data_IF_216363755093
#
_entry.id   IF_216363755093
#
_cell.length_a   1.000
_cell.length_b   1.000
_cell.length_c   1.000
_cell.angle_alpha   90.00
_cell.angle_beta   90.00
_cell.angle_gamma   90.00
#
_symmetry.space_group_name_H-M   'P 1'
#
loop_
_entity.id
_entity.type
_entity.pdbx_description
1 polymer ?
#
# COMPACT_ATOMS: atom_id res chain seq x y z
N UNK A 1 -17.14 7.54 -11.88
CA UNK A 1 -16.18 7.47 -13.06
C UNK A 1 -16.78 7.12 -14.80
N UNK A 2 -18.09 7.02 -14.84
CA UNK A 2 -18.65 7.27 -16.20
C UNK A 2 -18.52 8.59 -16.48
N UNK A 3 -18.43 9.61 -15.67
CA UNK A 3 -18.61 10.97 -16.12
C UNK A 3 -16.93 11.17 -16.74
N UNK A 4 -15.95 10.48 -16.29
CA UNK A 4 -14.76 11.03 -17.21
C UNK A 4 -14.25 10.39 -18.32
N UNK A 5 -15.44 8.91 -18.46
CA UNK A 5 -15.45 8.37 -19.76
C UNK A 5 -16.18 8.57 -20.75
N UNK A 6 -17.23 9.06 -20.03
CA UNK A 6 -18.48 10.57 -21.08
C UNK A 6 -17.77 11.58 -21.68
N UNK A 7 -17.06 12.11 -21.23
CA UNK A 7 -16.31 13.63 -21.34
C UNK A 7 -15.38 13.27 -22.29
N UNK A 8 -14.69 12.27 -22.26
CA UNK A 8 -13.34 11.80 -23.05
C UNK A 8 -13.68 11.31 -24.71
N UNK A 9 -15.42 10.97 -24.44
CA UNK A 9 -16.20 10.32 -25.21
C UNK A 9 -15.86 10.65 -26.82
N UNK A 10 -15.73 10.10 -27.96
CA UNK A 10 -15.24 10.58 -29.59
C UNK A 10 -13.58 10.97 -29.47
N UNK A 11 -13.03 11.03 -28.21
CA UNK A 11 -11.21 11.33 -29.28
C UNK A 11 -10.81 9.91 -28.89
N UNK A 12 -9.63 9.60 -30.28
CA UNK A 12 -9.26 8.79 -30.37
C UNK A 12 -8.10 8.98 -29.83
N UNK A 13 -7.49 9.42 -29.46
CA UNK A 13 -5.84 9.39 -28.34
C UNK A 13 -6.23 8.74 -27.31
N UNK A 14 -7.50 8.26 -26.84
CA UNK A 14 -7.22 7.83 -25.27
C UNK A 14 -7.21 6.17 -25.66
N UNK A 15 -6.16 5.91 -25.13
CA UNK A 15 -5.57 4.04 -25.00
C UNK A 15 -6.16 3.32 -24.07
N UNK A 16 -6.08 3.99 -22.54
CA UNK A 16 -6.61 3.62 -21.20
C UNK A 16 -6.81 4.20 -20.56
N UNK A 17 -7.37 3.28 -19.24
CA UNK A 17 -7.63 4.16 -18.17
C UNK A 17 -6.74 3.28 -16.71
N UNK A 18 -6.15 3.95 -15.88
CA UNK A 18 -5.40 3.15 -14.93
C UNK A 18 -6.98 3.30 -13.17
N UNK A 19 -6.65 2.50 -13.21
CA UNK A 19 -8.29 1.98 -11.69
C UNK A 19 -7.61 2.71 -11.10
N UNK A 20 -6.60 2.87 -10.20
CA UNK A 20 -5.63 3.56 -8.44
C UNK A 20 -4.08 4.05 -9.18
N UNK A 21 -3.87 5.12 -8.50
CA UNK A 21 -2.60 4.80 -8.53
C UNK A 21 -1.89 4.18 -6.84
N UNK A 22 -1.50 3.05 -7.16
CA UNK A 22 -0.59 2.97 -5.88
C UNK A 22 -1.18 2.25 -4.78
N UNK A 23 -2.47 1.33 -5.14
CA UNK A 23 -3.26 0.80 -3.98
C UNK A 23 -2.98 0.59 -2.66
N UNK A 24 -3.12 1.21 -1.87
CA UNK A 24 -2.78 0.36 -0.65
C UNK A 24 -3.62 -0.46 0.11
N UNK A 25 -3.05 -1.35 0.73
CA UNK A 25 -4.54 -2.34 1.74
C UNK A 25 -4.74 -1.80 2.86
N UNK A 26 -3.92 -0.58 3.34
CA UNK A 26 -4.29 0.07 4.71
C UNK A 26 -4.54 -0.99 5.81
N UNK A 27 -5.99 -1.11 6.55
CA UNK A 27 -5.73 -2.37 7.41
C UNK A 27 -5.93 -3.39 7.02
N UNK A 28 -6.70 -3.93 5.83
CA UNK A 28 -6.87 -4.87 5.50
C UNK A 28 -5.81 -6.15 5.00
N UNK A 29 -6.12 -6.97 5.70
CA UNK A 29 -4.74 -7.97 5.93
C UNK A 29 -3.89 -7.57 7.05
N UNK A 30 -4.46 -7.08 8.23
CA UNK A 30 -3.09 -7.25 9.17
C UNK A 30 -4.11 -8.02 10.43
N UNK A 31 -3.06 -9.00 10.81
CA UNK A 31 -3.17 -10.20 11.70
C UNK A 31 -3.49 -9.67 13.39
N UNK A 32 -2.57 -7.88 13.36
CA UNK A 32 -3.04 -7.93 14.92
C UNK A 32 -2.57 -6.17 14.77
N UNK A 33 -3.95 -5.99 15.03
CA UNK A 33 -4.11 -3.95 15.31
C UNK A 33 -3.32 -3.51 16.09
N UNK A 34 -2.51 -4.20 17.10
CA UNK A 34 -1.55 -3.88 18.48
C UNK A 34 -0.38 -3.94 17.60
N UNK A 35 0.02 -4.15 16.31
CA UNK A 35 1.39 -4.47 16.52
C UNK A 35 1.22 -3.40 14.38
N UNK A 36 2.54 -2.85 14.09
CA UNK A 36 2.79 -2.32 12.99
C UNK A 36 2.35 -2.82 11.85
N UNK A 37 1.94 -2.17 10.64
CA UNK A 37 1.37 -2.85 9.58
C UNK A 37 2.02 -4.02 8.59
N UNK A 38 2.91 -4.04 8.49
CA UNK A 38 3.85 -5.06 7.88
C UNK A 38 5.36 -5.17 7.90
N UNK A 39 5.67 -6.52 8.20
CA UNK A 39 7.50 -6.72 7.90
C UNK A 39 8.08 -5.94 7.13
N UNK A 40 9.22 -4.77 7.33
CA UNK A 40 9.94 -4.57 6.54
C UNK A 40 9.38 -3.35 5.94
N UNK A 41 8.21 -2.78 6.72
CA UNK A 41 7.54 -1.31 6.05
C UNK A 41 8.95 -0.02 6.67
N UNK A 42 8.65 0.87 5.73
CA UNK A 42 9.22 2.29 6.59
C UNK A 42 8.89 3.27 7.43
N UNK A 43 9.58 3.43 8.45
CA UNK A 43 8.48 3.91 9.77
C UNK A 43 9.62 5.17 9.49
N UNK A 44 8.92 6.11 9.58
CA UNK A 44 9.31 7.76 9.75
C UNK A 44 8.49 8.75 11.06
N UNK A 45 9.34 9.04 11.93
CA UNK A 45 9.16 10.02 13.17
C UNK A 45 8.32 9.20 14.20
N UNK A 46 7.04 9.86 14.16
CA UNK A 46 6.00 8.97 14.84
C UNK A 46 5.22 7.79 14.36
N UNK A 47 5.15 7.01 14.38
CA UNK A 47 4.86 5.49 13.76
C UNK A 47 4.04 5.07 14.76
N UNK A 48 2.60 5.59 14.70
CA UNK A 48 1.50 4.56 15.58
C UNK A 48 1.24 3.29 15.12
N UNK A 49 0.71 2.01 15.88
CA UNK A 49 0.24 0.96 15.59
C UNK A 49 -1.14 1.40 15.17
N UNK A 50 -1.95 0.49 14.36
CA UNK A 50 -3.11 0.95 14.22
C UNK A 50 -4.48 1.24 15.45
N UNK A 51 -4.17 0.36 16.20
CA UNK A 51 -4.69 0.80 17.15
C UNK A 51 -4.29 2.04 17.92
N UNK A 52 -3.39 2.07 18.15
CA UNK A 52 -2.50 3.71 18.61
C UNK A 52 -3.36 4.79 17.84
N UNK A 53 -3.10 4.54 16.23
CA UNK A 53 -3.98 5.67 15.28
C UNK A 53 -5.38 5.51 15.68
N UNK A 54 -6.20 4.86 15.91
CA UNK A 54 -7.71 4.55 16.07
C UNK A 54 -7.74 5.50 17.81
N UNK A 55 -6.74 5.09 18.83
CA UNK A 55 -6.77 5.87 19.95
C UNK A 55 -6.71 7.35 19.76
N UNK A 56 -5.87 7.66 19.35
CA UNK A 56 -5.40 9.27 19.00
C UNK A 56 -6.38 9.70 18.25
N UNK A 57 -6.51 9.32 16.95
CA UNK A 57 -7.72 9.92 16.40
C UNK A 57 -9.07 10.16 17.38
N UNK A 58 -9.74 9.23 18.29
CA UNK A 58 -10.37 9.57 19.24
C UNK A 58 -10.28 10.40 20.29
N UNK A 59 -9.06 11.41 20.29
CA UNK A 59 -8.46 12.13 21.29
C UNK A 59 -7.45 11.24 22.47
N UNK A 60 -7.39 10.22 22.62
CA UNK A 60 -7.10 9.67 24.00
C UNK A 60 -5.00 9.63 23.43
N UNK A 61 -4.62 9.99 24.56
CA UNK A 61 -3.43 9.95 24.64
C UNK A 61 -2.92 8.65 24.24
N UNK A 62 -1.79 8.32 23.87
CA UNK A 62 -0.66 7.38 23.63
C UNK A 62 0.20 7.34 23.68
N UNK A 63 0.91 6.01 23.49
CA UNK A 63 2.93 5.86 23.79
C UNK A 63 2.91 5.01 22.02
N UNK A 64 3.63 6.38 21.50
CA UNK A 64 3.94 5.55 19.95
C UNK A 64 5.27 5.60 20.09
N UNK A 65 5.52 4.89 18.99
CA UNK A 65 7.14 4.50 18.89
C UNK A 65 7.61 5.62 17.66
N UNK A 66 8.37 6.27 17.98
CA UNK A 66 9.50 7.14 16.43
C UNK A 66 10.49 6.48 16.25
N UNK A 67 10.75 6.68 14.84
CA UNK A 67 11.76 6.18 13.65
C UNK A 67 12.40 7.21 12.92
N UNK A 68 13.62 6.61 12.79
CA UNK A 68 14.30 7.56 11.38
C UNK A 68 14.81 6.45 10.74
N UNK A 69 15.30 7.16 9.45
CA UNK A 69 16.28 6.09 8.70
C UNK A 69 17.73 5.83 8.84
N UNK A 70 17.51 5.74 10.63
CA UNK A 70 18.92 5.33 11.21
C UNK A 70 19.35 3.97 11.41
N UNK A 71 20.66 3.37 11.86
CA UNK A 71 20.87 2.20 12.18
C UNK A 71 20.05 1.49 12.90
N UNK A 72 19.03 2.08 14.05
CA UNK A 72 17.98 1.67 14.44
C UNK A 72 17.22 0.89 13.67
N UNK A 73 16.32 1.50 12.29
CA UNK A 73 15.95 0.99 11.81
C UNK A 73 16.10 -0.04 10.80
N UNK A 74 17.25 0.53 10.08
CA UNK A 74 17.66 -0.69 9.03
C UNK A 74 18.84 -1.67 8.91
N UNK A 75 19.29 -1.82 10.59
CA UNK A 75 19.81 -2.71 11.05
C UNK A 75 19.45 -3.29 12.48
N UNK A 76 18.72 -2.78 13.43
CA UNK A 76 18.52 -3.51 14.33
C UNK A 76 16.92 -4.03 14.47
N UNK A 77 16.24 -3.36 13.65
CA UNK A 77 14.53 -3.69 13.42
C UNK A 77 14.01 -3.30 14.98
N UNK A 78 13.86 -1.51 15.29
CA UNK A 78 13.39 -1.11 16.69
C UNK A 78 13.62 0.31 16.77
N UNK A 79 12.70 1.11 16.90
CA UNK A 79 12.09 2.50 17.22
C UNK A 79 13.68 3.13 17.91
N UNK A 80 13.51 4.43 17.71
CA UNK A 80 14.76 5.56 18.32
C UNK A 80 14.54 5.79 19.68
N UNK A 81 13.30 5.61 20.23
CA UNK A 81 12.42 6.17 21.52
C UNK A 81 10.72 5.60 21.10
N UNK A 82 10.58 5.57 22.96
CA UNK A 82 9.09 5.74 22.69
C UNK A 82 9.02 7.25 23.14
N UNK A 83 7.38 7.56 22.87
CA UNK A 83 7.06 9.42 22.40
C UNK A 83 5.55 9.33 23.35
N UNK A 84 5.11 10.00 24.31
CA UNK A 84 3.74 10.36 24.48
C UNK A 84 3.43 11.66 23.55
N UNK A 85 2.43 10.89 23.33
CA UNK A 85 1.69 12.29 22.02
C UNK A 85 0.09 12.32 22.76
N UNK A 86 -0.20 13.03 22.89
CA UNK A 86 -1.45 13.77 24.02
C UNK A 86 -1.93 14.16 22.83
N UNK A 87 -3.40 14.45 22.26
CA UNK A 87 -4.26 15.43 21.41
C UNK A 87 -4.81 15.86 22.49
N UNK A 88 -5.10 15.59 23.53
CA UNK A 88 -5.58 16.90 24.64
C UNK A 88 -7.62 16.81 24.63
N UNK A 89 -7.92 15.50 24.08
CA UNK A 89 -9.07 15.06 23.63
C UNK A 89 -9.83 15.69 22.43
N UNK A 90 -9.04 16.54 21.59
CA UNK A 90 -8.90 16.70 19.93
C UNK A 90 -9.33 15.58 19.66
N UNK A 91 -10.13 15.37 19.23
CA UNK A 91 -10.64 14.05 17.92
C UNK A 91 -10.80 14.87 15.98
N UNK A 92 -10.48 13.64 15.81
CA UNK A 92 -9.85 14.08 13.80
C UNK A 92 -11.37 13.55 13.51
N UNK A 93 -12.89 13.21 14.37
CA UNK A 93 -14.10 12.86 14.01
C UNK A 93 -14.95 14.10 14.01
N UNK A 94 -15.56 14.10 13.55
CA UNK A 94 -16.82 15.50 13.82
C UNK A 94 -17.37 15.14 15.29
N UNK A 95 -17.98 16.66 15.34
CA UNK A 95 -19.14 16.57 16.45
C UNK A 95 -20.27 15.95 16.37
N UNK A 96 -20.23 15.03 17.33
CA UNK A 96 -21.53 13.96 17.23
C UNK A 96 -21.24 12.73 16.55
N UNK A 97 -20.09 12.54 15.60
CA UNK A 97 -19.79 11.69 15.48
C UNK A 97 -18.92 10.42 16.56
N UNK A 98 -19.20 8.99 16.54
CA UNK A 98 -18.33 8.28 17.54
C UNK A 98 -17.21 7.85 16.53
N UNK A 99 -16.15 7.54 16.94
CA UNK A 99 -14.98 6.99 15.81
C UNK A 99 -15.82 5.72 15.03
N UNK A 100 -15.48 5.31 14.02
CA UNK A 100 -15.73 4.35 13.00
C UNK A 100 -15.14 2.69 13.84
N UNK A 101 -14.11 2.52 14.47
CA UNK A 101 -13.48 1.59 14.69
C UNK A 101 -14.12 1.06 15.91
N UNK A 102 -14.57 1.93 16.63
CA UNK A 102 -15.05 2.18 17.88
C UNK A 102 -17.01 1.74 18.09
N UNK A 103 -17.19 2.11 16.51
CA UNK A 103 -18.36 1.91 16.58
C UNK A 103 -18.61 0.54 15.89
N UNK A 104 -17.34 -0.11 14.75
CA UNK A 104 -17.04 -1.22 14.79
C UNK A 104 -17.05 -2.21 15.87
N UNK A 105 -16.73 -1.89 16.78
CA UNK A 105 -16.09 -2.63 17.99
C UNK A 105 -14.98 -3.31 18.08
N UNK A 106 -14.20 -2.73 17.43
CA UNK A 106 -12.24 -2.96 17.39
C UNK A 106 -11.70 -2.81 18.34
N UNK A 107 -12.08 -1.95 19.28
CA UNK A 107 -11.70 -0.93 20.42
C UNK A 107 -12.98 -0.56 21.25
N UNK A 108 -13.04 -0.53 22.30
CA UNK A 108 -13.62 0.34 23.20
C UNK A 108 -12.59 0.82 24.46
N UNK A 109 -13.07 1.62 25.48
CA UNK A 109 -12.44 2.35 26.42
C UNK A 109 -13.07 1.41 27.76
N UNK A 110 -11.92 1.00 28.44
CA UNK A 110 -12.37 0.61 29.82
C UNK A 110 -12.98 1.89 31.00
N UNK A 111 -14.56 0.83 31.37
CA UNK A 111 -15.04 2.02 32.48
C UNK A 111 -14.62 2.35 33.98
N UNK A 112 -13.04 1.52 34.04
CA UNK A 112 -12.72 1.63 35.55
C UNK A 112 -11.54 2.26 34.96
N UNK A 113 -10.93 2.05 34.17
CA UNK A 113 -9.75 2.87 34.21
C UNK A 113 -9.24 4.31 32.97
N UNK A 114 -10.50 4.35 32.27
CA UNK A 114 -11.17 5.57 30.79
C UNK A 114 -9.97 4.98 30.12
N UNK A 115 -9.14 4.29 29.94
CA UNK A 115 -7.89 3.80 28.92
C UNK A 115 -8.45 2.96 27.52
N UNK A 116 -8.04 3.38 26.15
CA UNK A 116 -7.98 2.52 25.16
C UNK A 116 -8.23 1.29 25.09
N UNK A 117 -8.30 0.23 25.00
CA UNK A 117 -8.80 -1.30 25.22
C UNK A 117 -9.02 -1.54 23.55
N UNK A 118 -7.84 -3.15 23.16
CA UNK A 118 -8.30 -3.41 21.42
C UNK A 118 -9.21 -4.68 22.20
N UNK A 119 -10.28 -4.97 21.39
CA UNK A 119 -11.20 -5.90 21.77
C UNK A 119 -10.96 -6.77 20.34
N UNK A 120 -10.85 -6.76 19.26
CA UNK A 120 -10.90 -7.34 18.53
C UNK A 120 -9.38 -7.00 17.32
N UNK A 121 -8.09 -7.62 17.93
CA UNK A 121 -7.03 -7.09 17.48
C UNK A 121 -6.65 -7.53 16.05
N UNK A 122 -7.38 -8.55 15.42
CA UNK A 122 -7.38 -9.61 13.88
C UNK A 122 -8.70 -9.28 13.45
N UNK A 123 -9.60 -8.36 13.40
CA UNK A 123 -10.63 -7.72 13.01
C UNK A 123 -10.45 -7.58 11.12
N UNK A 124 -9.37 -7.53 10.49
CA UNK A 124 -8.84 -7.38 9.03
C UNK A 124 -8.11 -8.56 8.85
N UNK A 125 -7.98 -9.35 9.62
CA UNK A 125 -6.99 -10.90 9.41
C UNK A 125 -7.59 -11.50 8.50
N UNK A 126 -6.88 -12.21 7.35
CA UNK A 126 -6.98 -13.48 6.45
C UNK A 126 -7.60 -12.93 5.01
N UNK A 127 -7.39 -11.41 5.18
CA UNK A 127 -8.33 -10.56 3.63
C UNK A 127 -6.49 -10.62 3.19
N UNK A 128 -7.27 -10.89 1.48
CA UNK A 128 -5.67 -10.66 0.69
C UNK A 128 -6.39 -9.34 -0.16
N UNK A 129 -5.69 -8.23 0.13
CA UNK A 129 -6.49 -6.94 -0.54
C UNK A 129 -6.01 -6.87 -2.20
N UNK A 130 -5.06 -7.63 -2.77
CA UNK A 130 -5.13 -7.87 -3.68
C UNK A 130 -5.97 -9.03 -4.75
N UNK A 131 -6.75 -10.07 -4.38
CA UNK A 131 -7.57 -10.86 -4.71
C UNK A 131 -8.83 -10.52 -4.25
N UNK A 132 -9.28 -9.91 -2.90
CA UNK A 132 -10.41 -10.09 -2.48
C UNK A 132 -10.82 -8.89 -2.37
N UNK A 133 -10.28 -7.63 -2.75
CA UNK A 133 -10.53 -6.18 -2.77
C UNK A 133 -10.49 -5.54 -4.22
N UNK A 134 -9.24 -5.76 -4.62
CA UNK A 134 -8.48 -4.67 -5.23
C UNK A 134 -9.34 -5.38 -6.65
N UNK A 135 -8.82 -6.59 -7.16
CA UNK A 135 -9.42 -7.05 -8.47
C UNK A 135 -10.89 -7.07 -8.36
N UNK A 136 -11.63 -7.08 -7.67
CA UNK A 136 -13.04 -6.99 -8.18
C UNK A 136 -13.71 -5.95 -8.11
N UNK A 137 -13.01 -4.48 -7.62
CA UNK A 137 -13.10 -3.15 -7.60
C UNK A 137 -12.35 -3.23 -9.30
N UNK A 138 -11.08 -3.16 -9.82
CA UNK A 138 -10.74 -3.08 -11.03
C UNK A 138 -11.84 -3.93 -12.05
N UNK A 139 -12.14 -4.25 -12.26
CA UNK A 139 -13.39 -5.08 -12.67
C UNK A 139 -14.67 -4.94 -12.69
N UNK A 140 -15.05 -3.93 -12.28
CA UNK A 140 -15.96 -3.29 -12.02
C UNK A 140 -15.68 -1.91 -12.50
N UNK A 141 -14.81 -1.44 -12.38
CA UNK A 141 -13.99 -0.40 -13.15
C UNK A 141 -14.11 -0.71 -14.75
N UNK A 142 -13.47 -1.67 -14.68
CA UNK A 142 -13.15 -1.99 -15.93
C UNK A 142 -14.61 -2.43 -17.09
N UNK A 143 -15.39 -2.73 -16.57
CA UNK A 143 -16.78 -3.08 -17.01
C UNK A 143 -17.31 -1.63 -17.42
N UNK A 144 -17.31 -0.70 -16.26
CA UNK A 144 -18.13 0.70 -16.13
C UNK A 144 -17.70 1.25 -17.26
N UNK A 145 -16.28 1.67 -17.56
CA UNK A 145 -15.43 2.05 -18.47
C UNK A 145 -15.71 2.38 -19.76
N UNK A 146 -15.59 0.21 -19.94
CA UNK A 146 -16.12 -0.13 -21.43
C UNK A 146 -17.31 0.12 -21.72
N UNK A 147 -18.48 0.17 -21.17
CA UNK A 147 -20.07 0.55 -21.30
C UNK A 147 -19.50 1.79 -21.74
N UNK A 148 -18.57 2.78 -22.17
CA UNK A 148 -18.81 3.80 -22.80
C UNK A 148 -17.70 3.60 -23.64
N UNK A 149 -16.93 3.34 -23.73
CA UNK A 149 -15.56 3.20 -24.44
C UNK A 149 -14.61 2.09 -24.25
N UNK A 150 -15.25 0.99 -25.30
CA UNK A 150 -15.40 -0.41 -25.23
C UNK A 150 -13.71 -0.83 -25.88
N UNK A 151 -13.07 0.36 -26.15
CA UNK A 151 -11.65 -0.37 -26.93
C UNK A 151 -10.98 -0.15 -26.09
N UNK A 152 -10.81 0.26 -24.87
CA UNK A 152 -9.44 0.97 -23.61
C UNK A 152 -8.96 -0.20 -23.23
N UNK A 153 -7.87 0.04 -22.92
CA UNK A 153 -6.90 -0.67 -21.92
C UNK A 153 -7.14 -0.51 -20.89
N UNK A 154 -7.05 -1.68 -19.52
CA UNK A 154 -7.18 -1.00 -18.88
C UNK A 154 -5.57 -1.38 -17.94
N UNK A 155 -4.96 -0.26 -17.07
CA UNK A 155 -3.61 -0.48 -16.81
C UNK A 155 -4.12 -0.69 -14.92
N UNK A 156 -3.71 -1.73 -14.97
CA UNK A 156 -3.85 -2.32 -13.35
C UNK A 156 -2.31 -2.10 -13.00
N UNK A 157 -2.54 -1.43 -11.97
CA UNK A 157 -1.44 -1.18 -10.90
C UNK A 157 -1.52 -1.80 -9.54
N UNK A 158 -0.65 -2.03 -8.53
CA UNK A 158 -0.95 -2.35 -7.29
C UNK A 158 0.63 -2.31 -6.94
N UNK A 159 0.68 -1.77 -5.22
CA UNK A 159 1.15 -0.89 -4.35
C UNK A 159 2.77 -2.01 -4.86
N UNK A 160 3.40 -1.40 -4.95
CA UNK A 160 5.02 -1.67 -5.11
C UNK A 160 5.45 -3.29 -4.49
N UNK A 161 5.74 -3.95 -5.07
CA UNK A 161 5.65 -5.20 -4.42
C UNK A 161 6.65 -5.21 -3.38
N UNK A 162 7.44 -4.52 -3.24
CA UNK A 162 8.83 -4.10 -2.21
C UNK A 162 8.07 -3.62 -0.71
N UNK A 163 6.76 -3.00 -1.38
CA UNK A 163 6.42 -2.67 0.26
C UNK A 163 5.24 -3.38 0.32
N UNK A 164 4.57 -4.67 -0.56
CA UNK A 164 3.11 -4.91 -0.93
C UNK A 164 3.35 -5.81 0.66
N UNK A 165 2.43 -6.03 1.39
CA UNK A 165 1.85 -7.22 2.07
C UNK A 165 1.12 -8.65 1.70
N UNK A 166 0.92 -8.42 0.64
CA UNK A 166 0.04 -9.43 -0.43
C UNK A 166 1.31 -10.12 -1.81
N UNK A 167 1.01 -10.72 -2.45
CA UNK A 167 1.73 -11.32 -3.44
C UNK A 167 0.90 -10.62 -4.25
N UNK A 168 1.46 -10.39 -5.90
CA UNK A 168 0.73 -10.45 -6.98
C UNK A 168 -0.47 -11.34 -6.95
N UNK A 169 -1.66 -10.59 -7.07
CA UNK A 169 -3.10 -11.77 -7.48
C UNK A 169 -2.80 -11.98 -9.01
N UNK A 170 -3.47 -13.17 -9.10
CA UNK A 170 -4.08 -13.73 -10.24
C UNK A 170 -5.31 -13.06 -11.23
N UNK A 171 -4.92 -12.31 -12.06
CA UNK A 171 -5.75 -11.49 -13.13
C UNK A 171 -6.03 -11.91 -14.25
N UNK A 172 -7.21 -13.23 -14.18
CA UNK A 172 -7.58 -13.58 -15.50
C UNK A 172 -8.25 -12.07 -16.49
N UNK A 173 -8.16 -12.85 -17.63
CA UNK A 173 -8.58 -11.96 -19.11
C UNK A 173 -9.80 -11.88 -19.53
N UNK A 174 -10.52 -13.36 -18.95
CA UNK A 174 -12.10 -13.22 -18.80
C UNK A 174 -12.71 -11.97 -17.54
N UNK A 175 -11.92 -11.95 -16.49
CA UNK A 175 -12.07 -11.27 -15.53
C UNK A 175 -12.17 -9.39 -15.66
N UNK A 176 -10.66 -9.09 -16.06
CA UNK A 176 -10.15 -7.75 -17.03
C UNK A 176 -9.63 -8.02 -17.99
N UNK A 177 -10.28 -8.14 -19.24
CA UNK A 177 -9.88 -8.09 -20.55
C UNK A 177 -8.97 -7.26 -21.39
N UNK A 178 -8.12 -7.06 -21.66
CA UNK A 178 -7.13 -5.65 -22.08
C UNK A 178 -6.47 -5.45 -21.29
N UNK A 179 -6.33 -5.99 -19.69
CA UNK A 179 -5.28 -5.52 -18.87
C UNK A 179 -4.21 -5.27 -19.22
N UNK A 180 -3.53 -3.93 -18.76
CA UNK A 180 -1.64 -4.11 -18.68
C UNK A 180 -1.07 -4.01 -17.83
N UNK A 181 0.04 -4.62 -16.76
CA UNK A 181 0.52 -5.01 -15.57
C UNK A 181 1.24 -3.12 -15.72
N UNK A 182 1.13 -2.15 -15.02
CA UNK A 182 0.95 -0.58 -14.79
C UNK A 182 1.97 -0.64 -13.77
N UNK A 183 2.72 -1.48 -12.91
CA UNK A 183 3.25 -1.87 -11.93
C UNK A 183 4.75 -1.00 -11.72
N UNK A 184 4.48 0.31 -10.73
CA UNK A 184 5.68 1.04 -10.81
C UNK A 184 7.16 0.13 -10.53
N UNK A 185 8.40 1.16 -10.74
CA UNK A 185 9.40 0.74 -10.24
C UNK A 185 10.18 1.90 -10.24
N UNK A 186 10.69 1.92 -8.54
CA UNK A 186 11.69 2.63 -8.18
C UNK A 186 12.94 1.74 -7.89
N UNK A 187 14.20 3.09 -7.94
CA UNK A 187 15.67 2.58 -7.12
C UNK A 187 15.31 3.42 -6.02
N UNK A 188 15.07 2.41 -4.53
CA UNK A 188 14.97 2.49 -3.57
C UNK A 188 15.82 3.60 -2.94
N UNK A 189 17.33 3.26 -2.89
CA UNK A 189 18.28 4.26 -2.77
C UNK A 189 18.13 5.79 -2.97
N UNK A 190 17.99 5.71 -4.60
CA UNK A 190 17.69 6.89 -5.27
C UNK A 190 16.22 8.16 -4.88
N UNK A 191 15.71 7.12 -4.29
CA UNK A 191 13.88 7.91 -4.08
C UNK A 191 14.13 7.90 -2.26
N UNK A 192 15.52 7.57 -1.57
CA UNK A 192 15.54 7.84 0.12
C UNK A 192 16.66 9.18 -0.45
N UNK A 193 17.56 8.73 -1.23
CA UNK A 193 18.48 10.04 -1.03
C UNK A 193 18.20 11.38 -1.85
N UNK A 194 17.07 11.11 -2.82
CA UNK A 194 16.50 12.34 -3.67
C UNK A 194 18.24 12.14 -4.44
N UNK A 195 19.20 11.22 -4.96
CA UNK A 195 20.15 11.82 -5.43
C UNK A 195 20.47 10.42 -6.20
N UNK A 196 20.85 10.82 -7.66
CA UNK A 196 21.15 8.85 -8.33
C UNK A 196 22.74 8.49 -7.94
N UNK A 197 22.90 7.16 -7.60
CA UNK A 197 24.19 6.83 -7.73
C UNK A 197 24.17 5.76 -8.27
N UNK A 198 25.08 5.63 -9.19
CA UNK A 198 25.18 4.94 -10.16
C UNK A 198 26.21 3.61 -9.72
N UNK A 199 26.84 3.33 -9.30
CA UNK A 199 28.05 2.47 -8.43
C UNK A 199 27.42 2.21 -7.20
N UNK A 200 25.74 2.36 -6.67
CA UNK A 200 25.70 2.18 -5.20
C UNK A 200 24.09 1.99 -5.44
N UNK A 201 23.01 0.42 -5.07
CA UNK A 201 21.95 0.68 -4.94
C UNK A 201 21.63 -0.43 -3.73
N UNK A 202 20.21 -0.74 -3.34
CA UNK A 202 20.18 -1.82 -2.67
C UNK A 202 18.86 -2.69 -3.08
N UNK A 203 18.76 -3.73 -3.31
CA UNK A 203 17.61 -4.95 -3.94
C UNK A 203 16.96 -5.25 -2.28
N UNK A 204 15.87 -4.27 -2.40
CA UNK A 204 14.80 -3.90 -1.48
C UNK A 204 14.14 -5.47 -1.56
N UNK A 205 13.89 -6.33 -2.20
CA UNK A 205 13.28 -7.74 -2.35
C UNK A 205 14.36 -8.26 -1.49
N UNK A 206 16.10 -8.44 -1.80
CA UNK A 206 16.97 -9.19 -0.88
C UNK A 206 17.35 -8.73 0.37
N UNK A 207 17.78 -7.57 0.31
CA UNK A 207 18.18 -6.53 0.72
C UNK A 207 19.89 -6.47 1.16
N UNK A 208 20.29 -6.54 -0.03
CA UNK A 208 21.63 -7.03 -0.48
C UNK A 208 22.10 -5.85 -1.42
N UNK A 209 23.13 -5.39 -1.07
CA UNK A 209 24.05 -3.88 -1.64
C UNK A 209 23.96 -4.18 -2.67
N UNK A 210 24.35 -3.90 -3.66
CA UNK A 210 24.62 -4.18 -5.31
C UNK A 210 25.84 -2.48 -5.74
N UNK A 211 27.35 -3.07 -5.36
CA UNK A 211 28.60 -2.61 -5.97
C UNK A 211 28.61 -2.59 -7.17
N UNK A 212 29.06 -0.67 -8.03
CA UNK A 212 29.75 -0.76 -8.81
C UNK A 212 28.61 -0.95 -10.18
N UNK A 213 28.50 -0.02 -11.19
CA UNK A 213 28.17 0.07 -12.09
C UNK A 213 27.03 -0.92 -12.95
N UNK A 214 27.94 -2.29 -12.98
CA UNK A 214 27.35 -3.22 -13.76
C UNK A 214 26.32 -3.98 -12.36
N UNK A 215 26.66 -4.51 -11.31
CA UNK A 215 26.04 -4.77 -10.24
C UNK A 215 24.79 -3.64 -10.62
N UNK A 216 24.41 -2.59 -9.63
CA UNK A 216 23.70 -1.65 -10.23
C UNK A 216 22.80 -1.93 -10.98
N UNK A 217 23.40 -1.85 -12.44
CA UNK A 217 22.29 -2.25 -14.25
C UNK A 217 22.07 -3.91 -13.98
N UNK A 218 22.84 -4.32 -13.50
CA UNK A 218 21.75 -6.16 -12.97
C UNK A 218 21.04 -6.39 -12.45
N UNK A 219 21.14 -5.51 -11.49
CA UNK A 219 20.08 -5.65 -10.20
C UNK A 219 18.71 -4.70 -10.68
N UNK A 220 19.04 -3.89 -11.11
CA UNK A 220 17.73 -2.98 -11.99
C UNK A 220 16.95 -3.87 -12.92
N UNK A 221 18.13 -4.03 -14.01
CA UNK A 221 17.34 -5.24 -15.00
C UNK A 221 16.50 -6.41 -14.24
N UNK A 222 17.29 -6.72 -13.53
CA UNK A 222 16.46 -8.09 -12.33
C UNK A 222 15.18 -7.88 -11.86
N UNK A 223 15.30 -6.62 -11.63
CA UNK A 223 14.02 -5.91 -11.14
C UNK A 223 12.85 -5.75 -12.02
N UNK A 224 13.13 -4.80 -12.87
CA UNK A 224 12.32 -4.87 -14.19
C UNK A 224 11.78 -5.88 -14.87
N UNK A 225 12.71 -7.07 -14.93
CA UNK A 225 12.26 -8.36 -15.38
C UNK A 225 11.07 -8.91 -14.58
N UNK A 226 11.28 -9.17 -12.93
CA UNK A 226 10.03 -9.26 -12.40
C UNK A 226 9.44 -9.01 -12.55
N UNK A 227 9.18 -7.37 -12.79
CA UNK A 227 8.36 -6.88 -12.98
C UNK A 227 7.18 -7.07 -14.25
N UNK A 228 8.09 -7.03 -15.20
CA UNK A 228 7.20 -7.80 -16.50
C UNK A 228 7.02 -9.42 -16.58
N UNK A 229 7.78 -10.23 -15.49
CA UNK A 229 7.42 -11.21 -14.59
C UNK A 229 5.78 -11.61 -14.67
N UNK A 230 5.53 -9.97 -14.01
CA UNK A 230 3.92 -10.97 -13.61
C UNK A 230 2.88 -10.52 -14.57
N UNK A 231 3.45 -9.89 -15.72
CA UNK A 231 2.61 -9.63 -16.88
C UNK A 231 2.37 -10.60 -17.94
N UNK A 232 3.59 -11.73 -17.65
CA UNK A 232 3.40 -13.09 -18.27
C UNK A 232 2.68 -13.90 -17.27
N UNK A 233 2.88 -14.32 -15.86
CA UNK A 233 2.75 -15.28 -15.37
C UNK A 233 1.34 -15.14 -14.52
N UNK A 234 0.66 -13.66 -14.15
CA UNK A 234 -0.36 -14.14 -13.12
C UNK A 234 -1.12 -12.83 -13.92
N UNK A 235 -1.03 -12.55 -15.18
CA UNK A 235 -1.94 -11.69 -16.00
C UNK A 235 -2.18 -11.87 -17.48
N UNK A 236 -2.22 -13.19 -17.57
CA UNK A 236 -2.41 -14.53 -18.83
C UNK A 236 -1.78 -14.01 -19.98
N UNK A 237 -0.17 -13.49 -19.77
CA UNK A 237 0.30 -12.59 -20.87
C UNK A 237 0.12 -11.49 -20.96
N UNK A 238 -0.28 -10.96 -20.37
CA UNK A 238 -0.60 -9.33 -20.35
C UNK A 238 0.89 -7.99 -20.71
N UNK A 239 0.72 -7.10 -21.30
CA UNK A 239 1.75 -6.07 -21.71
C UNK A 239 2.56 -5.87 -20.24
N UNK A 240 3.30 -5.10 -20.70
CA UNK A 240 3.89 -4.30 -19.37
C UNK A 240 4.17 -3.19 -19.35
N UNK A 241 3.97 -2.54 -18.98
CA UNK A 241 3.91 -0.58 -18.86
C UNK A 241 5.06 -0.64 -17.22
N UNK A 242 5.97 0.13 -17.76
CA UNK A 242 7.01 0.39 -16.71
C UNK A 242 7.66 2.04 -17.16
#
# INVERSE_FOLDING_TARGET
>A
MAELAEALKGLTNIVGFGTMNEPSSGYLGLEDLSKHFHHGELKYDLAPTPFEGMALADGYQQVVQRWSNGANQHVLGRPDKLVTVDPNGVRAWQQGRRCIWREEGIWDVDSTTGKPVLLRPDHFAGIMFGRDCYVPFAARFAERIRSILPHTLLFIELPPLEFSIDEFPEIDDTLIPRAVNATHWYDGVTLFLRAWRPYFTVDPRTKRPAFGYTAVRRTHMKQLAGIKGYGSEQMNNAPTLI
#
